data_IF_066233545139
#
_entry.id   IF_066233545139
#
_cell.length_a   1.000
_cell.length_b   1.000
_cell.length_c   1.000
_cell.angle_alpha   90.00
_cell.angle_beta   90.00
_cell.angle_gamma   90.00
#
_symmetry.space_group_name_H-M   'P 1'
#
loop_
_entity.id
_entity.type
_entity.pdbx_description
1 polymer ?
#
# COMPACT_ATOMS: atom_id res chain seq x y z
N UNK A 1 -6.65 -12.14 -25.40
CA UNK A 1 -5.26 -11.99 -24.03
C UNK A 1 -5.95 -13.42 -23.40
N UNK A 2 -5.10 -14.22 -22.63
CA UNK A 2 -5.73 -15.49 -21.78
C UNK A 2 -6.71 -15.08 -20.73
N UNK A 3 -7.45 -15.78 -20.40
CA UNK A 3 -8.32 -15.88 -19.01
C UNK A 3 -7.77 -15.84 -18.07
N UNK A 4 -7.59 -14.78 -17.10
CA UNK A 4 -6.87 -14.59 -15.76
C UNK A 4 -7.50 -15.50 -14.73
N UNK A 5 -6.59 -16.80 -14.00
CA UNK A 5 -7.23 -17.59 -12.51
C UNK A 5 -7.03 -16.78 -11.66
N UNK A 6 -8.12 -17.39 -10.40
CA UNK A 6 -8.38 -16.82 -9.25
C UNK A 6 -7.02 -16.78 -9.02
N UNK A 7 -6.38 -17.78 -8.35
CA UNK A 7 -5.05 -17.64 -7.66
C UNK A 7 -4.05 -16.41 -8.22
N UNK A 8 -4.13 -16.28 -9.64
CA UNK A 8 -3.28 -14.84 -10.20
C UNK A 8 -3.75 -13.77 -9.59
N UNK A 9 -5.05 -13.80 -10.17
CA UNK A 9 -5.95 -12.49 -8.62
C UNK A 9 -5.33 -12.27 -7.79
N UNK A 10 -5.44 -13.35 -7.01
CA UNK A 10 -4.96 -13.38 -5.20
C UNK A 10 -3.27 -13.15 -5.00
N UNK A 11 -2.84 -13.67 -5.57
CA UNK A 11 -1.10 -13.29 -5.80
C UNK A 11 -1.38 -12.20 -5.96
N UNK A 12 -1.54 -11.41 -6.61
CA UNK A 12 -1.54 -10.16 -7.11
C UNK A 12 -1.60 -9.36 -5.96
N UNK A 13 -3.10 -9.38 -5.74
CA UNK A 13 -3.72 -8.88 -4.35
C UNK A 13 -2.91 -9.00 -3.44
N UNK A 14 -1.78 -10.05 -2.72
CA UNK A 14 -1.52 -10.30 -1.55
C UNK A 14 -0.26 -9.87 -1.52
N UNK A 15 0.42 -9.42 -3.00
CA UNK A 15 1.69 -9.10 -2.72
C UNK A 15 1.57 -7.39 -2.86
N UNK A 16 0.22 -6.56 -3.78
CA UNK A 16 0.07 -5.04 -3.01
C UNK A 16 -0.28 -5.05 -1.89
N UNK A 17 -1.09 -5.85 -0.93
CA UNK A 17 -1.70 -5.44 0.13
C UNK A 17 -0.28 -5.63 0.98
N UNK A 18 0.55 -6.55 1.18
CA UNK A 18 1.82 -6.28 1.68
C UNK A 18 2.71 -4.86 1.86
N UNK A 19 2.86 -5.00 0.11
CA UNK A 19 3.82 -3.28 -0.46
C UNK A 19 2.97 -2.50 0.18
N UNK A 20 1.68 -2.24 0.53
CA UNK A 20 0.90 -1.36 0.88
C UNK A 20 1.02 -0.80 2.49
N UNK A 21 1.34 -1.70 3.25
CA UNK A 21 1.34 -2.21 4.83
C UNK A 21 2.62 -1.80 5.08
N UNK A 22 3.76 -2.07 4.59
CA UNK A 22 5.03 -1.91 4.62
C UNK A 22 5.57 -0.85 4.04
N UNK A 23 4.90 0.18 3.45
CA UNK A 23 5.03 1.85 2.91
C UNK A 23 4.10 2.58 3.85
N UNK A 24 3.03 2.11 4.34
CA UNK A 24 2.48 2.74 5.50
C UNK A 24 2.73 2.55 6.83
N UNK A 25 3.73 1.35 7.10
CA UNK A 25 3.95 1.18 8.42
C UNK A 25 5.60 2.49 8.32
N UNK A 26 6.07 2.60 7.50
CA UNK A 26 7.05 3.37 7.53
C UNK A 26 7.00 4.87 7.48
N UNK A 27 5.96 5.07 6.65
CA UNK A 27 5.38 6.91 6.94
C UNK A 27 4.91 6.66 7.86
N UNK A 28 3.92 6.07 8.91
CA UNK A 28 3.97 6.15 10.29
C UNK A 28 4.81 6.60 10.96
N UNK A 29 5.87 5.61 11.16
CA UNK A 29 7.24 5.21 11.74
C UNK A 29 7.92 6.50 11.88
N UNK A 30 8.14 7.22 10.21
CA UNK A 30 8.98 8.60 10.25
C UNK A 30 7.80 9.46 11.02
N UNK A 31 6.80 9.63 10.98
CA UNK A 31 5.48 10.61 11.44
C UNK A 31 5.71 10.72 13.15
N UNK A 32 6.04 8.70 13.24
CA UNK A 32 5.71 8.92 14.57
C UNK A 32 7.17 9.68 15.80
N UNK A 33 8.56 8.81 14.84
CA UNK A 33 9.38 9.18 15.67
C UNK A 33 10.47 9.89 15.40
N UNK A 34 10.28 10.73 13.76
CA UNK A 34 11.44 11.44 13.58
C UNK A 34 10.58 13.37 13.99
N UNK A 35 9.29 13.12 13.35
CA UNK A 35 8.41 14.51 13.61
C UNK A 35 7.61 14.80 14.88
N UNK A 36 7.59 13.38 15.35
CA UNK A 36 6.94 13.68 17.05
C UNK A 36 5.18 14.12 16.57
N UNK A 37 4.69 13.85 15.59
CA UNK A 37 3.53 14.38 15.18
C UNK A 37 2.42 13.81 15.31
N UNK A 38 1.71 13.96 16.38
CA UNK A 38 0.44 12.63 16.89
C UNK A 38 -0.90 12.67 15.88
N UNK A 39 -0.97 13.89 14.85
CA UNK A 39 -2.29 13.90 13.83
C UNK A 39 -1.55 12.82 12.49
N UNK A 40 -0.52 13.29 12.37
CA UNK A 40 -0.02 12.23 10.93
C UNK A 40 -0.33 11.10 11.76
N UNK A 41 0.28 10.80 12.47
CA UNK A 41 0.70 9.61 13.18
C UNK A 41 -0.56 8.72 12.90
N UNK A 42 -1.34 9.68 13.40
CA UNK A 42 -2.74 8.33 13.58
C UNK A 42 -3.49 8.46 12.09
N UNK A 43 -3.41 9.62 11.14
CA UNK A 43 -3.95 9.78 10.03
C UNK A 43 -3.44 8.29 9.20
N UNK A 44 -2.16 7.82 9.12
CA UNK A 44 -0.80 6.51 8.32
C UNK A 44 -2.22 5.09 9.01
N UNK A 45 -1.79 5.24 10.45
CA UNK A 45 -2.86 4.16 11.41
C UNK A 45 -4.18 4.13 10.89
N UNK A 46 -4.65 5.07 10.44
CA UNK A 46 -6.23 5.01 10.35
C UNK A 46 -5.95 4.14 8.98
N UNK A 47 -5.23 4.84 7.98
CA UNK A 47 -5.38 4.47 6.32
C UNK A 47 -4.92 3.05 6.68
N UNK A 48 -4.03 2.49 7.20
CA UNK A 48 -3.84 0.89 7.96
C UNK A 48 -4.77 0.19 8.29
N UNK A 49 -5.28 0.61 9.09
CA UNK A 49 -6.64 -0.04 9.51
C UNK A 49 -7.54 -0.14 8.14
N UNK A 50 -8.39 0.46 7.39
CA UNK A 50 -9.23 0.76 6.92
C UNK A 50 -8.36 0.03 5.31
N UNK A 51 -7.27 -0.28 5.04
CA UNK A 51 -6.69 -0.95 4.19
C UNK A 51 -6.95 -2.50 4.12
N UNK A 52 -6.71 -2.67 5.65
CA UNK A 52 -7.10 -4.20 6.27
C UNK A 52 -8.69 -4.34 5.69
N UNK A 53 -9.45 -3.48 6.69
CA UNK A 53 -10.85 -3.94 6.43
C UNK A 53 -11.32 -4.09 5.05
N UNK A 54 -11.07 -3.05 4.05
CA UNK A 54 -11.03 -3.26 2.67
C UNK A 54 -11.02 -4.70 1.84
N UNK A 55 -9.26 -4.81 2.85
CA UNK A 55 -8.91 -6.30 2.10
C UNK A 55 -9.81 -7.49 2.62
N UNK A 56 -10.82 -7.36 3.88
CA UNK A 56 -11.82 -8.50 4.15
C UNK A 56 -12.81 -8.54 3.23
N UNK A 57 -13.18 -7.72 2.07
CA UNK A 57 -13.98 -8.27 1.35
C UNK A 57 -13.59 -8.67 0.29
N UNK A 58 -12.63 -8.91 -0.42
CA UNK A 58 -11.88 -10.00 -1.06
C UNK A 58 -11.80 -11.70 -0.64
N UNK A 59 -11.84 -11.85 0.57
CA UNK A 59 -11.57 -13.31 1.63
C UNK A 59 -10.01 -13.22 2.06
N UNK A 60 -9.53 -12.82 3.12
CA UNK A 60 -8.31 -13.21 3.67
C UNK A 60 -7.55 -14.15 3.33
N UNK A 61 -8.48 -15.37 3.33
CA UNK A 61 -8.00 -16.92 3.26
C UNK A 61 -7.60 -17.36 2.10
N UNK A 62 -8.11 -16.58 0.79
CA UNK A 62 -8.25 -16.78 -0.37
C UNK A 62 -6.24 -16.25 -0.74
N UNK A 63 -5.87 -15.03 0.05
CA UNK A 63 -5.03 -13.88 -0.30
C UNK A 63 -3.61 -14.50 0.98
N UNK A 64 -4.13 -15.22 1.80
CA UNK A 64 -3.50 -16.07 2.31
C UNK A 64 -2.99 -17.51 1.67
N UNK A 65 -3.42 -18.10 1.36
CA UNK A 65 -3.45 -18.98 0.56
C UNK A 65 -2.81 -19.29 -0.64
N UNK A 66 -3.16 -17.75 -1.88
CA UNK A 66 -2.10 -17.55 -2.59
C UNK A 66 -0.77 -17.08 -2.09
N UNK A 67 -0.06 -16.75 -1.07
CA UNK A 67 0.74 -16.39 -0.26
C UNK A 67 2.33 -17.27 -1.60
N UNK A 68 2.83 -16.78 -1.95
CA UNK A 68 3.47 -17.58 -2.59
C UNK A 68 5.07 -16.66 -2.36
N UNK A 69 5.63 -17.04 -1.08
CA UNK A 69 6.90 -16.72 -0.26
C UNK A 69 8.70 -16.44 -1.55
N UNK A 70 8.77 -17.70 -2.20
CA UNK A 70 9.66 -17.83 -2.84
C UNK A 70 9.92 -18.08 -4.35
N UNK A 71 8.64 -17.42 -4.94
CA UNK A 71 8.92 -17.40 -6.45
C UNK A 71 8.47 -15.19 -6.95
N UNK A 72 8.73 -14.54 -5.75
CA UNK A 72 8.67 -13.31 -6.72
C UNK A 72 9.86 -12.92 -7.43
N UNK A 73 9.85 -13.00 -9.04
CA UNK A 73 10.65 -12.93 -9.56
C UNK A 73 10.99 -11.60 -10.02
N UNK A 74 11.01 -10.51 -9.29
CA UNK A 74 10.97 -9.01 -9.34
C UNK A 74 11.49 -8.35 -8.10
N UNK A 75 12.58 -9.76 -7.46
CA UNK A 75 13.32 -9.13 -6.37
C UNK A 75 14.91 -8.54 -6.74
N UNK A 76 14.46 -7.80 -7.77
CA UNK A 76 15.83 -7.02 -8.55
C UNK A 76 16.16 -5.68 -7.52
N UNK A 77 16.16 -5.78 -6.82
CA UNK A 77 16.77 -4.03 -6.19
C UNK A 77 17.40 -3.41 -7.20
N UNK A 78 16.53 -1.99 -7.43
CA UNK A 78 17.59 -1.12 -8.39
C UNK A 78 18.46 -0.13 -7.38
N UNK A 79 19.18 0.05 -7.94
CA UNK A 79 20.50 0.45 -8.02
C UNK A 79 19.76 2.16 -7.36
N UNK A 80 18.42 2.71 -7.82
CA UNK A 80 18.00 3.88 -7.58
C UNK A 80 17.36 3.56 -5.74
N UNK A 81 17.34 2.51 -5.34
CA UNK A 81 16.61 2.57 -3.98
C UNK A 81 17.80 3.25 -2.78
N UNK A 82 19.03 3.01 -2.89
CA UNK A 82 20.21 2.87 -2.32
C UNK A 82 20.60 4.33 -1.80
N UNK A 83 20.24 5.37 -3.04
CA UNK A 83 20.40 6.93 -2.97
C UNK A 83 19.39 6.94 -1.89
N UNK A 84 19.30 7.48 -0.44
CA UNK A 84 18.28 7.64 0.13
C UNK A 84 19.64 9.01 0.84
N UNK A 85 18.97 10.04 1.00
CA UNK A 85 20.03 11.54 1.72
C UNK A 85 19.49 11.77 2.62
N UNK A 86 17.82 12.26 3.09
CA UNK A 86 16.88 12.69 4.05
C UNK A 86 15.91 12.00 4.05
N UNK A 87 15.40 11.76 5.58
CA UNK A 87 14.07 11.17 5.98
C UNK A 87 12.71 11.67 4.73
N UNK A 88 13.17 12.96 4.36
CA UNK A 88 11.69 12.78 3.47
C UNK A 88 12.17 12.21 2.38
N UNK A 89 13.39 11.63 1.77
CA UNK A 89 13.27 11.20 0.46
C UNK A 89 12.79 9.18 0.63
N UNK A 90 13.13 9.14 2.00
CA UNK A 90 12.37 7.73 2.27
C UNK A 90 10.87 8.50 2.78
N UNK A 91 10.27 8.83 3.33
CA UNK A 91 8.96 9.26 3.14
C UNK A 91 8.16 9.14 2.11
N UNK A 92 8.85 10.10 1.07
CA UNK A 92 7.95 10.52 -0.35
C UNK A 92 8.51 9.06 -1.28
N UNK A 93 9.39 8.08 -0.96
CA UNK A 93 9.69 6.66 -1.47
C UNK A 93 8.20 6.13 -1.20
N UNK A 94 8.20 5.80 -0.10
CA UNK A 94 7.17 4.66 0.45
C UNK A 94 5.90 4.96 0.53
N UNK A 95 5.26 6.78 0.37
CA UNK A 95 3.77 7.20 0.38
C UNK A 95 3.93 6.93 -1.33
N UNK A 96 4.93 6.99 -2.24
CA UNK A 96 4.39 6.60 -3.30
C UNK A 96 4.19 5.20 -3.88
N UNK A 97 4.99 4.05 -3.46
CA UNK A 97 4.92 2.58 -3.00
C UNK A 97 3.50 2.27 -2.66
N UNK A 98 3.07 3.00 -1.74
CA UNK A 98 1.74 2.93 -0.71
C UNK A 98 0.44 2.93 -2.27
N UNK A 99 0.73 4.71 -2.57
CA UNK A 99 -0.40 4.82 -3.74
C UNK A 99 -0.15 3.73 -4.96
N UNK A 100 0.71 3.29 -5.47
CA UNK A 100 1.37 2.76 -6.67
C UNK A 100 0.52 1.40 -6.54
N UNK A 101 0.74 0.96 -4.64
CA UNK A 101 0.09 -0.73 -4.39
C UNK A 101 -1.52 -0.56 -3.88
N UNK A 102 -2.28 0.33 -3.68
CA UNK A 102 -3.50 0.63 -3.84
C UNK A 102 -3.91 0.56 -5.06
N UNK A 103 -3.40 1.46 -5.95
CA UNK A 103 -3.65 1.20 -7.74
C UNK A 103 -3.65 0.16 -7.90
N UNK A 104 -3.28 -0.58 -7.98
CA UNK A 104 -3.39 -2.46 -7.93
C UNK A 104 -4.56 -2.69 -7.61
N UNK A 105 -4.56 -2.67 -6.29
CA UNK A 105 -5.43 -3.30 -5.37
C UNK A 105 -6.51 -3.17 -6.08
N UNK A 106 -7.10 -1.33 -6.45
CA UNK A 106 -7.96 -0.92 -6.79
C UNK A 106 -8.57 -1.42 -8.47
N UNK A 107 -7.55 -2.00 -8.96
CA UNK A 107 -7.96 -2.40 -10.18
C UNK A 107 -8.34 -3.82 -10.68
N UNK A 108 -7.72 -4.35 -9.67
CA UNK A 108 -7.81 -5.88 -9.69
C UNK A 108 -8.86 -6.05 -9.05
N UNK A 109 -9.68 -5.38 -7.55
CA UNK A 109 -10.80 -5.26 -6.87
C UNK A 109 -11.86 -5.34 -8.18
N UNK A 110 -12.00 -4.59 -8.69
CA UNK A 110 -12.96 -4.41 -10.18
C UNK A 110 -13.60 -5.50 -10.60
N UNK A 111 -12.62 -6.22 -11.08
CA UNK A 111 -13.13 -7.79 -11.36
C UNK A 111 -13.75 -8.84 -10.26
N UNK A 112 -14.07 -8.69 -9.04
CA UNK A 112 -14.41 -9.01 -8.36
C UNK A 112 -15.42 -8.41 -7.26
N UNK A 113 -15.57 -7.45 -6.71
CA UNK A 113 -16.19 -6.42 -6.01
C UNK A 113 -15.88 -4.33 -6.31
N UNK A 114 -17.31 -4.29 -6.44
CA UNK A 114 -16.70 -3.00 -7.01
C UNK A 114 -16.67 -2.01 -6.17
N UNK A 115 -17.81 -2.25 -4.79
CA UNK A 115 -16.98 -1.72 -3.67
C UNK A 115 -16.42 -1.60 -2.74
N UNK A 116 -15.68 -2.96 -2.82
CA UNK A 116 -14.32 -2.64 -2.74
C UNK A 116 -12.87 -2.08 -3.75
N UNK A 117 -13.46 -2.00 -4.87
CA UNK A 117 -12.57 -1.15 -5.68
C UNK A 117 -13.14 0.42 -5.01
N UNK A 118 -14.13 1.04 -5.10
CA UNK A 118 -13.94 2.09 -4.20
C UNK A 118 -13.98 2.61 -3.33
N UNK A 119 -13.31 1.54 -2.20
CA UNK A 119 -12.86 1.85 -1.21
C UNK A 119 -11.62 1.82 -0.88
N UNK A 120 -10.60 1.06 -1.59
CA UNK A 120 -9.39 1.15 -2.15
C UNK A 120 -9.13 2.88 -2.81
N UNK A 121 -9.98 3.20 -3.80
CA UNK A 121 -10.11 4.14 -4.62
C UNK A 121 -9.73 5.61 -3.45
N UNK A 122 -10.82 5.53 -2.70
CA UNK A 122 -11.26 6.45 -1.29
C UNK A 122 -9.64 6.41 -0.65
N UNK A 123 -9.11 5.31 -0.26
CA UNK A 123 -8.09 5.27 0.63
C UNK A 123 -6.80 5.71 -0.29
N UNK A 124 -6.81 5.89 -1.47
CA UNK A 124 -5.77 6.22 -2.32
C UNK A 124 -5.64 7.81 -2.22
N UNK A 125 -7.00 8.36 -2.43
CA UNK A 125 -7.17 10.07 -2.15
C UNK A 125 -6.70 10.22 -0.95
N UNK A 126 -7.14 9.17 -0.16
CA UNK A 126 -6.44 10.20 1.51
C UNK A 126 -5.03 10.12 2.03
N UNK A 127 -4.34 8.94 1.36
CA UNK A 127 -2.98 8.86 0.60
C UNK A 127 -2.76 10.34 0.20
N UNK A 128 -3.00 10.69 -0.85
CA UNK A 128 -2.28 11.79 -1.63
C UNK A 128 -2.37 12.88 -0.56
N UNK A 129 -3.86 13.32 0.26
CA UNK A 129 -4.35 14.27 0.92
C UNK A 129 -3.05 14.47 2.24
N UNK A 130 -2.68 13.20 2.70
CA UNK A 130 -2.02 13.02 3.65
C UNK A 130 -0.74 13.12 3.64
N UNK A 131 -0.33 12.91 2.42
CA UNK A 131 1.22 13.43 2.00
C UNK A 131 1.78 14.95 1.80
N UNK A 132 0.52 15.20 1.00
CA UNK A 132 1.06 16.73 0.75
C UNK A 132 0.33 17.40 1.57
N UNK A 133 -0.52 17.00 2.55
CA UNK A 133 -0.30 18.09 4.61
C UNK A 133 1.30 17.83 4.80
N UNK A 134 1.82 16.58 4.48
CA UNK A 134 2.86 16.81 5.62
C UNK A 134 4.39 17.36 4.54
N UNK A 135 4.25 17.25 3.19
CA UNK A 135 5.17 18.16 2.50
C UNK A 135 5.04 19.17 2.57
N UNK A 136 4.13 19.58 2.49
CA UNK A 136 3.22 21.15 2.67
C UNK A 136 3.77 22.01 4.23
N UNK A 137 3.38 20.95 5.49
CA UNK A 137 3.49 21.50 6.70
C UNK A 137 4.64 20.91 7.72
N UNK A 138 5.36 20.43 7.56
CA UNK A 138 6.47 19.82 8.15
C UNK A 138 7.77 19.78 7.05
#
# INVERSE_FOLDING_TARGET
MRRMKDEELYRVMDANLNRAKEGLRVCEDICRFVHDHRQWTRGFKTIRHQLTESAAGIGISNLVAARHIEGDVGRKTLNSELARRRVDDIFYANAQRVKESIRVLEEFAKLKDRHTAEDFKKLRYRMYALEKRIITQG
#
